data_IF_864858740615
#
_entry.id   IF_864858740615
#
_cell.length_a   1.000
_cell.length_b   1.000
_cell.length_c   1.000
_cell.angle_alpha   90.00
_cell.angle_beta   90.00
_cell.angle_gamma   90.00
#
_symmetry.space_group_name_H-M   'P 1'
#
loop_
_entity.id
_entity.type
_entity.pdbx_description
1 polymer ?
#
# COMPACT_ATOMS: atom_id res chain seq x y z
N UNK A 1 -2.31 -24.63 0.51
CA UNK A 1 -1.80 -24.72 1.84
C UNK A 1 -1.41 -23.24 1.76
N UNK A 2 -2.37 -22.51 3.02
CA UNK A 2 -1.54 -20.89 3.14
C UNK A 2 -0.60 -21.09 4.26
N UNK A 3 0.41 -20.78 3.42
CA UNK A 3 1.60 -20.70 4.75
C UNK A 3 2.31 -19.07 4.82
N UNK A 4 1.63 -19.08 5.82
CA UNK A 4 1.93 -17.43 6.49
C UNK A 4 3.34 -17.48 6.74
N UNK A 5 4.02 -16.05 6.29
CA UNK A 5 5.62 -16.03 6.51
C UNK A 5 5.45 -15.77 7.85
N UNK A 6 6.38 -16.86 8.80
CA UNK A 6 6.67 -17.02 9.62
C UNK A 6 7.69 -15.87 10.52
N UNK A 7 7.01 -14.76 11.10
CA UNK A 7 7.52 -13.64 11.88
C UNK A 7 8.27 -14.22 12.93
N UNK A 8 8.11 -15.06 13.66
CA UNK A 8 9.04 -15.99 14.49
C UNK A 8 10.94 -15.24 14.45
N UNK A 9 10.97 -15.09 15.59
CA UNK A 9 12.46 -14.52 15.75
C UNK A 9 12.97 -13.65 14.63
N UNK A 10 11.91 -13.21 13.63
CA UNK A 10 12.12 -11.72 12.91
C UNK A 10 12.03 -10.45 14.10
N UNK A 11 12.54 -8.95 13.34
CA UNK A 11 13.02 -7.84 14.07
C UNK A 11 11.50 -7.03 14.13
N UNK A 12 10.48 -7.43 13.43
CA UNK A 12 9.09 -7.11 12.96
C UNK A 12 8.52 -6.13 14.01
N UNK A 13 8.40 -6.68 15.49
CA UNK A 13 8.45 -5.40 16.68
C UNK A 13 9.19 -4.09 16.57
N UNK A 14 10.57 -4.15 16.51
CA UNK A 14 11.17 -2.99 16.04
C UNK A 14 11.24 -2.75 15.05
N UNK A 15 10.99 -3.16 13.93
CA UNK A 15 11.15 -2.60 12.60
C UNK A 15 9.96 -1.74 12.32
N UNK A 16 8.83 -2.76 12.59
CA UNK A 16 7.71 -1.78 11.28
C UNK A 16 6.51 -1.70 12.74
N UNK A 17 6.26 -2.41 13.37
CA UNK A 17 5.43 -2.70 14.00
C UNK A 17 4.87 -1.27 15.16
N UNK A 18 3.39 -0.68 14.44
CA UNK A 18 3.36 0.67 14.79
C UNK A 18 3.85 1.79 14.06
N UNK A 19 4.95 1.52 12.64
CA UNK A 19 5.58 2.36 12.05
C UNK A 19 5.03 3.34 11.05
N UNK A 20 4.96 4.51 11.14
CA UNK A 20 4.48 5.25 10.11
C UNK A 20 5.67 6.26 9.39
N UNK A 21 5.09 5.91 8.04
CA UNK A 21 6.06 6.61 7.08
C UNK A 21 5.18 7.83 6.29
N UNK A 22 5.45 8.74 5.87
CA UNK A 22 5.48 9.92 4.59
C UNK A 22 6.20 10.12 3.70
N UNK A 23 5.49 9.41 2.54
CA UNK A 23 6.76 9.23 1.74
C UNK A 23 6.22 10.36 0.10
N UNK A 24 7.40 10.29 -0.80
CA UNK A 24 6.92 10.81 -2.25
C UNK A 24 7.58 10.08 -3.37
N UNK A 25 6.59 9.26 -4.15
CA UNK A 25 7.37 8.38 -5.37
C UNK A 25 8.16 9.74 -6.06
N UNK A 26 8.83 9.60 -6.91
CA UNK A 26 9.83 9.89 -8.07
C UNK A 26 8.85 10.08 -9.30
N UNK A 27 7.74 10.50 -9.20
CA UNK A 27 6.65 10.62 -10.66
C UNK A 27 6.93 11.73 -11.94
N UNK A 28 6.57 11.31 -13.04
CA UNK A 28 6.43 12.45 -13.92
C UNK A 28 5.79 12.60 -14.41
N UNK A 29 5.13 13.65 -15.05
CA UNK A 29 3.68 13.64 -15.63
C UNK A 29 4.05 13.41 -17.15
N UNK A 30 2.71 13.40 -17.94
CA UNK A 30 3.31 13.10 -19.56
C UNK A 30 4.24 13.89 -20.39
N UNK A 31 4.46 15.33 -19.30
CA UNK A 31 5.21 15.83 -20.41
C UNK A 31 6.93 16.00 -19.71
N UNK A 32 7.41 14.87 -18.48
CA UNK A 32 8.34 14.84 -17.93
C UNK A 32 8.50 15.60 -16.78
N UNK A 33 7.76 16.75 -15.95
CA UNK A 33 7.57 17.38 -15.48
C UNK A 33 7.83 16.81 -13.71
N UNK A 34 8.30 17.11 -12.70
CA UNK A 34 8.81 16.57 -11.49
C UNK A 34 7.04 16.22 -10.98
N UNK A 35 6.28 15.45 -10.97
CA UNK A 35 5.12 15.20 -9.94
C UNK A 35 5.13 14.76 -8.67
N UNK A 36 4.83 15.20 -7.46
CA UNK A 36 4.98 14.47 -6.21
C UNK A 36 3.54 13.77 -5.93
N UNK A 37 3.91 12.51 -6.30
CA UNK A 37 2.64 11.55 -5.56
C UNK A 37 3.32 11.42 -4.25
N UNK A 38 2.28 12.20 -3.18
CA UNK A 38 2.96 11.83 -1.77
C UNK A 38 1.67 11.05 -1.03
N UNK A 39 2.17 10.48 -0.54
CA UNK A 39 1.51 9.55 0.31
C UNK A 39 1.85 9.10 1.82
N UNK A 40 0.47 8.08 2.43
CA UNK A 40 1.37 7.85 4.29
C UNK A 40 0.87 6.47 4.65
N UNK A 41 1.31 5.73 5.05
CA UNK A 41 1.48 4.58 5.54
C UNK A 41 1.56 4.52 6.95
N UNK A 42 0.84 3.39 7.71
CA UNK A 42 0.66 2.85 8.79
C UNK A 42 1.01 1.67 9.22
N UNK A 43 2.28 0.93 9.45
CA UNK A 43 1.72 -0.61 9.75
C UNK A 43 1.32 -0.54 11.26
N UNK A 44 0.24 -0.84 10.93
CA UNK A 44 -0.66 -1.02 12.33
C UNK A 44 0.16 -2.30 13.41
N UNK A 45 0.25 -3.41 12.69
CA UNK A 45 0.50 -4.64 13.52
C UNK A 45 0.82 -5.79 12.62
N UNK A 46 1.30 -6.66 12.36
CA UNK A 46 1.90 -7.92 11.99
C UNK A 46 0.85 -8.25 10.49
N UNK A 47 -0.16 -8.09 10.47
CA UNK A 47 -1.44 -8.07 10.14
C UNK A 47 -2.18 -7.23 9.31
N UNK A 48 -1.84 -6.52 9.76
CA UNK A 48 -2.72 -5.20 9.21
C UNK A 48 -1.83 -3.55 8.85
N UNK A 49 -1.94 -3.36 7.77
CA UNK A 49 -1.56 -1.52 6.93
C UNK A 49 -2.53 -0.57 7.34
N UNK A 50 -2.58 0.15 7.19
CA UNK A 50 -3.63 1.22 7.01
C UNK A 50 -2.74 2.74 6.27
N UNK A 51 -3.55 2.89 4.98
CA UNK A 51 -2.49 3.92 4.18
C UNK A 51 -3.68 5.09 3.64
N UNK A 52 -2.79 6.13 3.23
CA UNK A 52 -3.78 7.24 2.40
C UNK A 52 -2.81 7.57 1.40
N UNK A 53 -3.40 8.19 0.58
CA UNK A 53 -3.09 8.45 -1.18
C UNK A 53 -3.10 10.68 -0.93
N UNK A 54 -2.57 11.17 -1.01
CA UNK A 54 -2.48 12.61 -0.51
C UNK A 54 -2.10 13.38 -1.98
N UNK A 55 -1.55 12.23 -2.86
CA UNK A 55 -1.24 13.31 -4.20
C UNK A 55 -1.28 12.69 -5.31
N UNK A 56 -1.14 12.75 -6.32
CA UNK A 56 -0.94 12.14 -7.88
C UNK A 56 -2.85 11.78 -8.04
N UNK A 57 -2.58 10.78 -9.11
CA UNK A 57 -3.87 10.42 -9.90
C UNK A 57 -4.88 9.73 -8.80
N UNK A 58 -4.33 9.15 -7.90
CA UNK A 58 -5.42 8.44 -6.84
C UNK A 58 -5.43 9.21 -4.89
N UNK A 59 -4.92 10.19 -5.41
CA UNK A 59 -5.52 11.71 -4.45
C UNK A 59 -6.51 11.24 -3.55
N UNK A 60 -7.20 11.15 -2.51
CA UNK A 60 -8.20 10.81 -1.65
C UNK A 60 -8.59 9.55 -1.75
N UNK A 61 -7.81 8.93 -2.04
CA UNK A 61 -8.22 6.99 -1.46
C UNK A 61 -7.30 6.98 0.03
N UNK A 62 -8.18 6.38 0.71
CA UNK A 62 -8.01 5.78 2.04
C UNK A 62 -8.39 4.23 2.41
N UNK A 63 -7.26 3.51 2.73
CA UNK A 63 -7.81 1.71 2.60
C UNK A 63 -6.59 1.12 3.89
N UNK A 64 -7.47 0.22 4.52
CA UNK A 64 -6.53 -0.56 5.47
C UNK A 64 -6.50 -2.18 4.48
N UNK A 65 -5.75 -2.70 5.10
CA UNK A 65 -5.12 -4.39 4.51
C UNK A 65 -4.75 -5.04 5.39
N UNK A 66 -4.93 -6.45 4.85
CA UNK A 66 -4.18 -7.58 5.21
C UNK A 66 -2.95 -7.75 4.65
N UNK A 67 -2.09 -7.51 5.41
CA UNK A 67 -0.53 -7.32 4.69
C UNK A 67 0.58 -9.00 5.18
N UNK A 68 0.85 -9.35 4.38
CA UNK A 68 2.70 -9.98 4.79
C UNK A 68 3.39 -9.31 4.96
N UNK A 69 4.45 -9.88 5.51
CA UNK A 69 5.58 -8.63 6.00
C UNK A 69 7.03 -10.33 5.92
N UNK A 70 7.93 -9.81 5.29
CA UNK A 70 9.13 -10.96 5.00
C UNK A 70 10.58 -9.78 5.58
N UNK A 71 10.69 -10.44 6.40
CA UNK A 71 12.43 -10.18 7.07
C UNK A 71 13.49 -10.29 5.95
N UNK A 72 13.79 -9.24 5.10
CA UNK A 72 14.98 -9.64 4.09
C UNK A 72 16.29 -9.52 5.06
N UNK A 73 16.41 -7.98 5.91
CA UNK A 73 17.81 -8.14 6.27
C UNK A 73 17.09 -7.64 8.17
N UNK A 74 17.62 -7.98 8.67
CA UNK A 74 16.87 -7.61 10.54
C UNK A 74 17.38 -6.27 10.18
N UNK A 75 16.82 -5.07 10.60
CA UNK A 75 17.43 -3.65 11.35
C UNK A 75 17.32 -3.01 9.50
N UNK A 76 17.26 -3.72 8.65
CA UNK A 76 17.91 -2.70 7.28
C UNK A 76 16.50 -2.85 6.18
N UNK A 77 15.98 -3.99 5.65
CA UNK A 77 15.14 -4.40 4.69
C UNK A 77 14.04 -5.39 5.20
N UNK A 78 12.75 -4.81 4.56
CA UNK A 78 11.51 -5.72 4.76
C UNK A 78 10.76 -5.62 3.26
N UNK A 79 10.19 -6.68 2.87
CA UNK A 79 8.99 -7.29 2.12
C UNK A 79 7.79 -6.82 2.81
N UNK A 80 6.93 -5.96 2.03
CA UNK A 80 5.46 -5.76 2.47
C UNK A 80 4.93 -6.07 1.47
N UNK A 81 3.70 -6.83 1.56
CA UNK A 81 3.10 -6.80 0.30
C UNK A 81 1.63 -7.29 0.81
N UNK A 82 0.50 -6.74 -0.23
CA UNK A 82 -0.90 -7.09 0.01
C UNK A 82 -1.67 -7.20 -1.51
N UNK A 83 -2.74 -7.78 -1.48
CA UNK A 83 -3.79 -7.41 -2.63
C UNK A 83 -4.78 -6.32 -1.75
N UNK A 84 -5.42 -5.54 -2.72
CA UNK A 84 -6.77 -5.05 -2.63
C UNK A 84 -8.01 -5.29 -3.17
N UNK A 85 -9.72 -5.17 -2.64
CA UNK A 85 -11.04 -5.21 -3.36
C UNK A 85 -10.57 -4.96 -4.64
N UNK A 86 -9.99 -3.73 -5.18
CA UNK A 86 -10.19 -3.69 -6.71
C UNK A 86 -9.32 -4.74 -7.01
N UNK A 87 -8.35 -5.49 -6.28
CA UNK A 87 -7.89 -6.23 -7.08
C UNK A 87 -5.95 -6.11 -7.37
N UNK A 88 -5.77 -5.41 -6.96
CA UNK A 88 -4.47 -4.16 -7.11
C UNK A 88 -3.22 -4.68 -6.16
N UNK A 89 -2.52 -5.36 -6.52
CA UNK A 89 -1.37 -5.96 -5.67
C UNK A 89 -0.28 -4.71 -5.74
N UNK A 90 -0.11 -4.97 -4.32
CA UNK A 90 1.16 -3.81 -4.28
C UNK A 90 2.59 -4.89 -3.62
N UNK A 91 3.15 -4.89 -3.66
CA UNK A 91 4.64 -5.36 -3.02
C UNK A 91 5.37 -4.32 -3.36
N UNK A 92 5.97 -4.07 -2.13
CA UNK A 92 7.12 -2.96 -1.88
C UNK A 92 8.46 -3.70 -0.88
N UNK A 93 9.34 -3.00 -1.30
CA UNK A 93 10.66 -3.08 -0.34
C UNK A 93 10.91 -2.23 0.51
N UNK A 94 10.91 -1.81 1.56
CA UNK A 94 11.09 -0.94 2.35
C UNK A 94 12.64 -0.95 3.37
N UNK A 95 13.17 -0.13 2.68
CA UNK A 95 15.27 0.41 3.16
C UNK A 95 15.16 0.96 4.01
N UNK A 96 14.87 0.90 5.17
CA UNK A 96 15.12 1.19 6.57
C UNK A 96 16.02 2.43 6.56
N UNK A 97 17.54 1.95 6.07
CA UNK A 97 18.69 2.57 6.40
C UNK A 97 19.15 3.44 5.45
N UNK A 98 18.03 3.76 3.65
CA UNK A 98 18.65 4.33 2.55
C UNK A 98 17.22 5.07 2.89
N UNK A 99 16.41 5.31 3.92
CA UNK A 99 14.75 5.80 3.70
C UNK A 99 13.86 5.88 2.50
N UNK A 100 13.95 4.71 1.93
CA UNK A 100 13.50 4.35 0.68
C UNK A 100 12.51 3.34 0.08
N UNK A 101 11.43 3.55 -0.48
CA UNK A 101 10.35 2.84 -0.35
C UNK A 101 11.09 2.31 -2.25
N UNK A 102 10.75 0.80 -2.55
CA UNK A 102 10.66 0.43 -4.10
C UNK A 102 9.89 -0.55 -4.00
N UNK A 103 9.06 -0.49 -5.19
CA UNK A 103 7.69 -0.93 -5.35
C UNK A 103 6.97 -1.36 -6.52
N UNK A 104 6.57 -2.78 -6.94
CA UNK A 104 5.91 -3.29 -7.86
C UNK A 104 4.46 -3.38 -7.20
N UNK A 105 3.61 -2.16 -8.33
CA UNK A 105 2.65 -2.25 -8.45
C UNK A 105 1.78 -2.91 -9.12
N UNK A 106 1.00 -3.84 -9.36
CA UNK A 106 0.06 -4.75 -10.43
C UNK A 106 -1.37 -4.27 -10.30
N UNK A 107 -1.59 -3.02 -11.13
CA UNK A 107 -3.16 -2.40 -10.90
C UNK A 107 -3.76 -3.09 -12.08
N UNK A 108 -5.36 -3.77 -11.48
CA UNK A 108 -5.94 -4.27 -12.11
C UNK A 108 -6.81 -2.98 -12.97
N UNK A 109 -7.37 -3.64 -13.91
CA UNK A 109 -7.87 -2.79 -15.53
C UNK A 109 -8.92 -1.60 -15.05
N UNK A 110 -10.05 -2.42 -13.71
CA UNK A 110 -10.80 -1.47 -13.43
C UNK A 110 -10.21 -0.31 -12.01
N UNK A 111 -9.02 -0.69 -11.22
CA UNK A 111 -8.30 0.44 -10.93
C UNK A 111 -7.35 1.12 -11.92
N UNK A 112 -7.09 0.96 -12.80
CA UNK A 112 -6.43 2.13 -13.64
C UNK A 112 -7.17 2.56 -14.94
N UNK A 113 -8.10 2.16 -15.14
CA UNK A 113 -8.98 2.44 -16.44
C UNK A 113 -10.46 3.76 -15.67
N UNK A 114 -10.58 3.18 -14.64
CA UNK A 114 -11.38 4.12 -13.73
C UNK A 114 -11.18 4.68 -12.09
N UNK A 115 -9.85 5.15 -12.76
CA UNK A 115 -8.84 5.37 -11.28
C UNK A 115 -9.88 6.54 -9.80
N UNK A 116 -11.10 7.40 -11.24
CA UNK A 116 -11.60 8.19 -10.13
C UNK A 116 -12.71 7.24 -9.45
N UNK A 117 -13.28 5.98 -9.94
CA UNK A 117 -13.78 4.95 -9.11
C UNK A 117 -13.28 4.65 -8.28
N UNK A 118 -11.43 4.28 -8.22
CA UNK A 118 -10.89 4.08 -7.00
C UNK A 118 -10.77 4.72 -6.14
N UNK A 119 -11.04 5.92 -6.07
CA UNK A 119 -10.58 6.75 -4.83
C UNK A 119 -11.54 6.40 -3.87
N UNK A 120 -11.73 7.34 -2.38
CA UNK A 120 -12.60 7.24 -1.38
C UNK A 120 -12.13 6.31 -0.31
N UNK A 121 -12.66 6.22 0.63
CA UNK A 121 -12.87 5.71 1.97
C UNK A 121 -13.09 4.17 2.23
N UNK A 122 -11.90 3.19 2.18
CA UNK A 122 -13.21 1.49 2.15
C UNK A 122 -13.63 1.91 3.61
N UNK A 123 -14.08 2.23 4.40
CA UNK A 123 -14.43 2.27 5.77
C UNK A 123 -16.07 2.83 5.61
N UNK A 124 -15.71 3.81 4.31
CA UNK A 124 -17.44 3.72 3.89
C UNK A 124 -17.99 2.15 2.74
N UNK A 125 -19.00 1.57 3.34
CA UNK A 125 -20.14 0.41 2.56
C UNK A 125 -19.83 0.74 0.47
N UNK A 126 -20.00 1.90 0.40
CA UNK A 126 -20.55 2.33 -0.94
C UNK A 126 -19.14 1.70 -1.41
N UNK A 127 -18.51 2.60 -1.20
CA UNK A 127 -16.91 3.00 -1.72
C UNK A 127 -15.85 1.07 -1.72
N UNK A 128 -16.53 0.22 -0.75
CA UNK A 128 -16.02 -0.81 -0.92
C UNK A 128 -16.47 -1.73 -1.68
N UNK A 129 -17.64 -1.77 -2.05
CA UNK A 129 -18.54 -2.32 -2.52
C UNK A 129 -18.34 -2.31 -4.17
N UNK A 130 -17.78 -0.44 -4.32
CA UNK A 130 -17.62 -0.42 -5.64
C UNK A 130 -16.31 -0.97 -6.24
N UNK A 131 -15.58 -0.52 -4.90
CA UNK A 131 -13.88 -1.53 -5.31
C UNK A 131 -13.72 -2.59 -5.53
N UNK A 132 -15.08 -3.96 -5.21
CA UNK A 132 -14.85 -4.80 -5.04
C UNK A 132 -15.68 -5.42 -7.04
N UNK A 133 -16.56 -4.00 -7.64
CA UNK A 133 -16.97 -4.18 -8.93
C UNK A 133 -15.34 -3.75 -8.99
N UNK A 134 -14.80 -2.59 -9.24
CA UNK A 134 -13.47 -2.74 -10.05
C UNK A 134 -12.62 -4.21 -10.62
N UNK A 135 -12.45 -4.46 -9.26
CA UNK A 135 -11.66 -6.16 -9.36
C UNK A 135 -12.29 -6.82 -10.34
N UNK A 136 -13.91 -6.80 -11.26
CA UNK A 136 -14.33 -7.78 -11.84
C UNK A 136 -14.01 -6.97 -13.04
N UNK A 137 -13.43 -5.84 -13.71
CA UNK A 137 -13.03 -4.88 -14.90
C UNK A 137 -11.77 -5.47 -15.61
N UNK A 138 -11.83 -6.10 -16.81
CA UNK A 138 -10.66 -6.56 -17.14
C UNK A 138 -11.09 -7.42 -18.04
N UNK A 139 -9.62 -8.05 -18.81
CA UNK A 139 -10.16 -9.89 -19.98
C UNK A 139 -9.74 -10.77 -18.52
N UNK A 140 -8.73 -10.83 -17.81
CA UNK A 140 -8.60 -11.44 -16.50
C UNK A 140 -7.56 -10.98 -15.74
N UNK A 141 -7.04 -11.72 -14.43
CA UNK A 141 -5.43 -11.02 -14.14
C UNK A 141 -4.64 -10.59 -14.73
N UNK A 142 -3.96 -11.25 -15.79
CA UNK A 142 -2.88 -11.18 -16.81
C UNK A 142 -3.10 -9.99 -17.59
N UNK A 143 -4.32 -8.87 -17.27
CA UNK A 143 -4.14 -7.59 -17.87
C UNK A 143 -3.56 -6.48 -17.03
N UNK A 144 -3.22 -6.30 -15.87
CA UNK A 144 -2.58 -5.84 -15.16
C UNK A 144 -1.26 -4.66 -15.77
N UNK A 145 -1.76 -3.42 -15.27
CA UNK A 145 -0.84 -2.60 -15.52
C UNK A 145 0.33 -2.34 -14.79
N UNK A 146 1.67 -2.77 -14.61
CA UNK A 146 2.22 -3.18 -13.86
C UNK A 146 3.25 -1.48 -13.73
N UNK A 147 3.64 -1.03 -12.98
CA UNK A 147 4.54 0.00 -12.34
C UNK A 147 5.36 -0.25 -11.45
N UNK A 148 6.45 0.23 -11.61
CA UNK A 148 7.80 0.23 -10.85
C UNK A 148 8.50 1.17 -10.47
N UNK A 149 8.56 1.99 -9.19
CA UNK A 149 8.42 3.02 -8.76
C UNK A 149 9.26 3.28 -7.46
N UNK A 150 10.23 4.30 -7.50
CA UNK A 150 11.03 4.59 -5.89
C UNK A 150 10.29 5.69 -5.54
N UNK A 151 10.28 5.69 -3.70
CA UNK A 151 9.90 6.85 -3.26
C UNK A 151 10.75 7.13 -2.04
N UNK A 152 11.20 8.60 -1.71
CA UNK A 152 11.71 9.09 -0.89
C UNK A 152 11.04 9.24 0.33
N UNK A 153 11.35 8.76 1.70
CA UNK A 153 10.68 8.64 2.35
C UNK A 153 11.13 10.53 3.48
N UNK A 154 9.86 10.86 3.90
CA UNK A 154 10.21 12.24 3.97
C UNK A 154 10.08 12.20 5.41
N UNK A 155 8.98 11.39 6.28
CA UNK A 155 8.52 11.19 7.90
C UNK A 155 8.87 9.73 7.91
N UNK A 156 9.19 9.68 9.08
CA UNK A 156 9.52 8.22 9.76
C UNK A 156 9.25 8.52 11.27
N UNK A 157 8.10 7.50 12.26
CA UNK A 157 7.95 7.79 13.49
C UNK A 157 7.06 6.74 13.77
N UNK A 158 6.44 6.82 14.98
CA UNK A 158 5.83 5.78 15.40
C UNK A 158 4.46 6.39 15.98
N UNK A 159 3.00 5.49 15.62
CA UNK A 159 1.63 6.03 15.76
C UNK A 159 1.31 6.13 14.79
N UNK A 160 -0.24 6.52 14.65
CA UNK A 160 -0.96 6.70 13.58
C UNK A 160 -0.91 7.73 13.00
N UNK A 161 -0.04 8.73 13.23
CA UNK A 161 -0.42 9.56 12.57
C UNK A 161 -1.67 10.67 12.82
N UNK A 162 -2.30 10.82 11.16
CA UNK A 162 -3.43 11.41 11.10
C UNK A 162 -3.99 10.49 10.73
N UNK A 163 -3.77 9.06 10.09
CA UNK A 163 -4.24 7.78 10.17
C UNK A 163 -5.37 7.03 11.30
N UNK A 164 -6.16 6.86 10.49
CA UNK A 164 -7.52 6.43 11.07
C UNK A 164 -7.34 4.88 11.56
N UNK A 165 -7.64 4.59 12.92
CA UNK A 165 -7.76 3.17 13.63
C UNK A 165 -8.83 2.32 12.58
N UNK A 166 -8.47 1.27 12.95
CA UNK A 166 -8.84 0.29 12.42
C UNK A 166 -9.94 -0.99 13.28
N UNK A 167 -10.60 -2.02 13.00
CA UNK A 167 -11.07 -2.99 13.55
C UNK A 167 -10.92 -3.97 12.84
N UNK A 168 -9.75 -5.31 13.62
CA UNK A 168 -9.76 -6.27 13.23
C UNK A 168 -10.40 -7.17 12.53
N UNK A 169 -11.93 -6.81 13.42
CA UNK A 169 -12.98 -7.72 12.77
C UNK A 169 -13.31 -7.34 11.10
N UNK A 170 -13.02 -6.07 10.88
CA UNK A 170 -13.51 -5.46 9.03
C UNK A 170 -12.85 -6.33 8.62
N UNK A 171 -13.27 -6.56 7.12
CA UNK A 171 -12.98 -7.57 5.98
C UNK A 171 -12.04 -6.72 5.15
N UNK A 172 -10.81 -7.68 5.07
CA UNK A 172 -10.04 -7.09 4.10
C UNK A 172 -9.45 -8.65 2.89
N UNK A 173 -9.18 -8.13 2.07
CA UNK A 173 -8.52 -9.70 1.28
C UNK A 173 -7.35 -10.48 1.92
#
# INVERSE_FOLDING_TARGET
MPVLPSLKDSTFNTDLHDRHLIYDYAAQDSEGNPEKWRYEMWFYNEDRIVYAIHGGPMAGRKNFQSATYQCIRPGELWQCNWLEETGTICSLVYDIRNKKITTLLGFSRGHWDQNEEAKGDKRNPKDFERWRGLAKVGKSQADRVLLSEQADILEDFRGKGDLEEIEMSWPTL
#
